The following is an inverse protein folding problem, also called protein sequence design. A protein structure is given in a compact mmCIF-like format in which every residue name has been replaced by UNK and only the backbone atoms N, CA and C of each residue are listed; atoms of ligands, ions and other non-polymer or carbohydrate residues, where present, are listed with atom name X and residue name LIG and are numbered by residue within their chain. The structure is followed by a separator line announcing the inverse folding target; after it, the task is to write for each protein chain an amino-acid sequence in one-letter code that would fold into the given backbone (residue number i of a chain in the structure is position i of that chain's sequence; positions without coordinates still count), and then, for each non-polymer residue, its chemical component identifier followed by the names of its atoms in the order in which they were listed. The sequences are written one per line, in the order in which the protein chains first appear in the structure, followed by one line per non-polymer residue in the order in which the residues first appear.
data_IF_526886182245
#
_entry.id   IF_526886182245
#
_cell.length_a   1.000
_cell.length_b   1.000
_cell.length_c   1.000
_cell.angle_alpha   90.00
_cell.angle_beta   90.00
_cell.angle_gamma   90.00
#
_symmetry.space_group_name_H-M   'P 1'
#
loop_
_entity.id
_entity.type
_entity.pdbx_description
1 polymer ?
#
# COMPACT_ATOMS: atom_id res chain seq x y z
N UNK A 1 -15.23 -10.44 -1.17
CA UNK A 1 -14.92 -9.65 -2.14
C UNK A 1 -16.62 -8.95 -2.55
N UNK A 2 -17.50 -10.12 -3.32
CA UNK A 2 -18.34 -9.64 -3.90
C UNK A 2 -19.24 -8.94 -3.15
N UNK A 3 -19.39 -9.30 -1.63
CA UNK A 3 -20.40 -8.86 -0.52
C UNK A 3 -19.88 -7.25 -0.09
N UNK A 4 -18.66 -6.97 -0.17
CA UNK A 4 -18.38 -5.57 0.06
C UNK A 4 -18.46 -4.84 -1.11
N UNK A 5 -18.27 -5.13 -2.31
CA UNK A 5 -18.81 -4.37 -3.60
C UNK A 5 -20.04 -3.99 -3.14
N UNK A 6 -21.19 -4.79 -3.37
CA UNK A 6 -22.50 -4.93 -3.72
C UNK A 6 -22.99 -3.45 -2.15
N UNK A 7 -22.49 -3.60 -1.44
CA UNK A 7 -22.81 -2.25 -0.40
C UNK A 7 -22.00 -1.09 -0.44
N UNK A 8 -20.84 -1.52 -1.05
CA UNK A 8 -20.46 0.11 -1.80
C UNK A 8 -20.86 0.64 -2.81
N UNK A 9 -21.62 0.23 -3.39
CA UNK A 9 -22.15 0.24 -4.84
C UNK A 9 -23.63 0.89 -5.00
N UNK A 10 -24.43 -0.16 -3.48
CA UNK A 10 -26.02 0.63 -3.06
C UNK A 10 -26.15 2.61 -2.28
N UNK A 11 -24.68 2.47 -1.37
CA UNK A 11 -24.45 3.65 -0.98
C UNK A 11 -24.62 4.91 -2.47
N UNK A 12 -24.18 4.53 -3.34
CA UNK A 12 -23.70 5.71 -4.42
C UNK A 12 -25.28 5.93 -5.32
N UNK A 13 -26.39 5.13 -5.07
CA UNK A 13 -27.56 4.97 -5.92
C UNK A 13 -28.74 5.24 -5.31
N UNK A 14 -28.62 5.64 -3.88
CA UNK A 14 -29.85 5.66 -3.25
C UNK A 14 -30.15 7.41 -3.11
N UNK A 15 -31.17 8.15 -3.24
CA UNK A 15 -31.49 9.43 -3.58
C UNK A 15 -31.63 9.47 -1.97
N UNK A 16 -31.56 10.39 -0.91
CA UNK A 16 -31.87 10.56 0.30
C UNK A 16 -32.92 11.37 0.43
N UNK A 17 -33.62 10.94 0.78
CA UNK A 17 -35.33 11.79 1.17
C UNK A 17 -34.97 11.73 2.67
N UNK A 18 -35.04 13.14 2.95
CA UNK A 18 -35.26 13.36 4.52
C UNK A 18 -36.37 13.55 4.38
N UNK A 19 -36.91 13.87 6.46
CA UNK A 19 -38.29 13.41 6.64
C UNK A 19 -38.87 14.93 6.88
N UNK A 20 -39.80 15.32 7.27
CA UNK A 20 -39.91 17.08 7.41
C UNK A 20 -39.27 17.02 8.79
N UNK A 21 -39.35 16.42 10.11
CA UNK A 21 -38.26 16.28 11.56
C UNK A 21 -36.90 16.65 11.07
N UNK A 22 -36.98 15.69 9.85
CA UNK A 22 -34.79 15.79 9.65
C UNK A 22 -34.61 17.32 8.62
N UNK A 23 -35.72 18.14 7.92
CA UNK A 23 -35.41 19.01 7.46
C UNK A 23 -35.50 20.11 8.52
N UNK A 24 -36.26 20.00 9.37
CA UNK A 24 -36.41 20.47 10.37
C UNK A 24 -35.19 21.18 11.32
N UNK A 25 -34.37 20.02 11.59
CA UNK A 25 -33.39 19.48 12.45
C UNK A 25 -31.98 20.05 11.15
N UNK A 26 -32.33 20.06 10.15
CA UNK A 26 -31.32 20.72 9.39
C UNK A 26 -31.63 22.08 9.18
N UNK A 27 -31.98 22.79 9.23
CA UNK A 27 -32.39 24.28 9.14
C UNK A 27 -32.35 24.65 10.43
N UNK A 28 -32.50 23.98 11.28
CA UNK A 28 -31.65 24.84 12.66
C UNK A 28 -30.14 24.59 12.79
N UNK A 29 -29.66 23.31 12.41
CA UNK A 29 -27.90 23.17 12.19
C UNK A 29 -27.51 24.51 11.52
N UNK A 30 -28.02 24.82 10.36
CA UNK A 30 -28.00 25.82 9.37
C UNK A 30 -28.21 27.23 9.98
N UNK A 31 -29.26 27.36 11.02
CA UNK A 31 -28.93 28.71 11.83
C UNK A 31 -28.38 29.17 13.14
N UNK A 32 -27.98 28.12 13.43
CA UNK A 32 -27.03 28.00 14.97
C UNK A 32 -26.17 28.31 14.09
N UNK A 33 -25.44 27.53 12.85
CA UNK A 33 -23.76 27.86 12.11
C UNK A 33 -24.09 29.08 11.50
N UNK A 34 -24.77 29.61 10.92
CA UNK A 34 -24.74 31.05 10.17
C UNK A 34 -24.89 32.30 11.38
N UNK A 35 -25.47 31.74 12.95
CA UNK A 35 -25.21 32.44 13.68
C UNK A 35 -24.62 32.64 14.47
N UNK A 36 -23.59 31.62 14.61
CA UNK A 36 -21.71 31.33 15.30
C UNK A 36 -20.82 32.22 14.17
N UNK A 37 -21.10 31.90 12.68
CA UNK A 37 -20.21 32.79 11.95
C UNK A 37 -20.41 34.23 11.96
N UNK A 38 -21.98 34.84 12.12
CA UNK A 38 -22.04 36.26 12.57
C UNK A 38 -21.33 36.30 14.07
N UNK A 39 -21.46 35.81 15.03
CA UNK A 39 -21.01 35.80 16.57
C UNK A 39 -19.11 36.27 15.77
N UNK A 40 -18.26 35.05 15.22
CA UNK A 40 -17.38 35.38 14.89
C UNK A 40 -16.18 36.85 14.20
N UNK A 41 -17.41 37.03 12.86
CA UNK A 41 -16.92 38.43 12.52
C UNK A 41 -17.00 39.59 13.30
N UNK A 42 -18.20 39.35 13.83
CA UNK A 42 -18.11 40.80 14.93
C UNK A 42 -17.21 40.79 16.27
N UNK A 43 -16.89 39.89 16.82
CA UNK A 43 -15.30 39.43 17.00
C UNK A 43 -14.23 40.30 16.60
N UNK A 44 -13.85 39.66 15.10
CA UNK A 44 -13.30 40.22 14.37
C UNK A 44 -13.27 41.86 14.50
N UNK A 45 -14.79 42.26 14.16
CA UNK A 45 -14.46 43.60 13.84
C UNK A 45 -14.63 44.52 15.39
N UNK A 46 -14.72 44.03 16.52
CA UNK A 46 -14.65 44.26 18.11
C UNK A 46 -12.89 44.48 18.02
N UNK A 47 -12.19 43.69 17.61
CA UNK A 47 -11.24 43.17 17.53
C UNK A 47 -10.56 44.59 16.95
N UNK A 48 -10.43 44.70 15.73
CA UNK A 48 -9.90 45.49 14.96
C UNK A 48 -10.31 46.96 15.48
N UNK A 49 -11.86 47.09 15.56
CA UNK A 49 -12.26 48.95 16.55
C UNK A 49 -11.32 49.24 17.86
N UNK A 50 -10.68 47.78 18.53
CA UNK A 50 -10.11 48.08 19.77
C UNK A 50 -8.57 48.25 19.80
N UNK A 51 -7.81 47.48 18.36
CA UNK A 51 -6.55 47.98 17.70
C UNK A 51 -6.66 49.53 17.66
N UNK A 52 -7.39 49.82 16.84
CA UNK A 52 -7.22 51.64 16.31
C UNK A 52 -7.91 52.35 17.51
N UNK A 53 -7.73 51.94 18.91
CA UNK A 53 -8.16 52.82 19.99
C UNK A 53 -9.63 53.64 19.50
N UNK A 54 -10.54 53.17 18.83
CA UNK A 54 -12.18 53.46 18.35
C UNK A 54 -12.95 52.62 19.79
N UNK A 55 -12.66 53.09 21.18
CA UNK A 55 -13.55 52.54 22.25
C UNK A 55 -14.97 52.32 22.07
N UNK A 56 -15.29 53.58 21.85
CA UNK A 56 -17.03 53.70 21.94
C UNK A 56 -17.45 53.06 20.81
N UNK A 57 -17.05 52.89 19.47
CA UNK A 57 -17.35 52.15 18.31
C UNK A 57 -17.64 50.73 18.78
N UNK A 58 -16.38 49.84 19.42
CA UNK A 58 -16.20 48.88 19.72
C UNK A 58 -16.89 48.47 21.05
N UNK A 59 -16.93 49.54 22.15
CA UNK A 59 -17.71 48.73 23.06
C UNK A 59 -19.41 49.00 22.05
N UNK A 60 -20.12 49.51 21.44
CA UNK A 60 -21.54 49.28 20.70
C UNK A 60 -21.35 47.84 19.74
N UNK A 61 -20.64 47.79 19.30
CA UNK A 61 -20.82 46.18 18.67
C UNK A 61 -20.36 45.05 19.83
N UNK A 62 -20.05 45.40 20.60
CA UNK A 62 -19.36 44.76 21.73
C UNK A 62 -21.34 44.03 22.63
N UNK A 63 -21.44 44.89 22.91
CA UNK A 63 -23.26 44.95 23.16
C UNK A 63 -23.40 44.11 22.35
N UNK A 64 -23.93 44.06 20.94
CA UNK A 64 -24.50 43.30 20.00
C UNK A 64 -24.01 42.09 20.09
N UNK A 65 -23.00 42.09 19.99
CA UNK A 65 -21.69 40.90 19.90
C UNK A 65 -22.48 39.82 20.88
N UNK A 66 -22.62 40.72 22.27
CA UNK A 66 -22.99 39.85 23.26
C UNK A 66 -24.10 39.25 22.91
N UNK A 67 -25.67 39.94 22.96
CA UNK A 67 -26.62 39.70 22.59
C UNK A 67 -26.84 38.58 21.56
N UNK A 68 -25.98 38.18 20.81
CA UNK A 68 -26.14 37.63 19.48
C UNK A 68 -24.98 36.26 20.38
N UNK A 69 -24.22 35.92 20.75
CA UNK A 69 -23.64 35.02 21.92
C UNK A 69 -24.81 34.64 22.88
N UNK A 70 -25.55 35.09 24.02
CA UNK A 70 -26.47 34.87 24.32
C UNK A 70 -27.65 34.01 23.29
N UNK A 71 -28.22 34.71 22.27
CA UNK A 71 -29.35 34.17 21.32
C UNK A 71 -28.60 33.07 21.29
N UNK A 72 -27.66 32.98 20.65
CA UNK A 72 -27.01 31.40 20.31
C UNK A 72 -27.16 30.78 20.84
N UNK A 73 -26.69 30.66 22.38
CA UNK A 73 -26.63 30.12 23.10
C UNK A 73 -28.40 29.74 23.53
N UNK A 74 -28.73 30.13 23.46
CA UNK A 74 -30.60 29.70 23.74
C UNK A 74 -30.75 29.33 22.78
N UNK A 75 -30.58 29.34 21.63
CA UNK A 75 -31.17 28.47 20.52
C UNK A 75 -30.20 27.46 20.14
N UNK A 76 -29.13 27.03 20.55
CA UNK A 76 -28.10 25.55 21.29
C UNK A 76 -29.01 24.86 21.90
N UNK A 77 -29.37 25.46 23.49
CA UNK A 77 -30.73 24.73 24.41
C UNK A 77 -31.99 24.93 23.99
N UNK A 78 -32.43 25.25 22.71
CA UNK A 78 -33.82 24.80 22.40
C UNK A 78 -34.91 25.59 22.43
N UNK A 79 -33.95 27.11 23.34
CA UNK A 79 -34.94 28.46 23.66
C UNK A 79 -35.50 29.12 22.40
N UNK A 80 -36.55 29.74 22.53
CA UNK A 80 -36.52 31.32 21.93
C UNK A 80 -35.14 32.24 22.06
N UNK A 81 -35.06 33.13 21.07
CA UNK A 81 -34.02 34.30 20.86
C UNK A 81 -34.90 35.43 21.61
N UNK A 82 -34.01 36.20 22.49
CA UNK A 82 -34.54 37.19 23.20
C UNK A 82 -34.98 38.21 22.74
N UNK A 83 -36.23 38.68 22.72
CA UNK A 83 -37.15 39.60 21.46
C UNK A 83 -36.29 41.05 21.55
N UNK A 84 -35.82 41.65 22.72
CA UNK A 84 -35.09 42.92 23.04
C UNK A 84 -34.12 43.10 23.81
N UNK A 85 -33.40 44.24 23.81
CA UNK A 85 -31.95 44.08 24.61
C UNK A 85 -32.63 44.63 26.31
N UNK A 86 -33.48 44.41 26.56
CA UNK A 86 -33.78 44.86 27.87
C UNK A 86 -33.91 43.78 28.85
N UNK A 87 -33.75 42.81 27.89
CA UNK A 87 -33.46 41.43 28.80
C UNK A 87 -32.08 41.30 29.54
N UNK A 88 -31.39 42.35 30.38
CA UNK A 88 -30.01 42.56 31.00
C UNK A 88 -30.40 41.79 32.05
N UNK A 89 -31.44 41.00 32.92
CA UNK A 89 -31.49 40.48 34.10
C UNK A 89 -32.16 39.13 33.83
N UNK A 90 -31.95 38.68 32.50
CA UNK A 90 -33.00 37.14 32.41
C UNK A 90 -32.38 36.60 33.56
N UNK A 91 -32.76 35.79 34.00
CA UNK A 91 -32.04 34.37 34.87
C UNK A 91 -31.50 33.73 33.77
N UNK A 92 -30.65 33.27 34.07
CA UNK A 92 -30.10 32.43 32.81
C UNK A 92 -29.81 30.62 33.75
N UNK A 93 -30.05 30.74 34.89
CA UNK A 93 -30.46 29.54 35.48
C UNK A 93 -30.80 28.34 35.01
N UNK A 94 -31.99 28.03 33.62
CA UNK A 94 -32.30 27.80 32.84
C UNK A 94 -31.50 26.94 32.01
N UNK A 95 -29.93 27.15 31.94
CA UNK A 95 -29.00 27.14 30.63
C UNK A 95 -28.11 25.59 31.53
N UNK A 96 -28.61 24.52 32.01
CA UNK A 96 -27.79 23.14 32.62
C UNK A 96 -26.41 22.99 32.02
N UNK A 97 -26.02 23.95 30.35
CA UNK A 97 -25.07 22.80 30.26
C UNK A 97 -24.13 24.61 30.96
N UNK A 98 -22.93 24.26 31.73
CA UNK A 98 -21.98 24.45 32.86
C UNK A 98 -20.83 25.65 31.41
N UNK A 99 -20.61 24.83 30.73
CA UNK A 99 -19.83 25.47 29.21
C UNK A 99 -20.48 26.75 28.85
N UNK A 100 -21.81 26.47 28.17
CA UNK A 100 -22.31 27.34 27.60
C UNK A 100 -22.53 28.91 28.99
N UNK A 101 -23.06 28.41 29.99
CA UNK A 101 -22.99 29.24 31.32
C UNK A 101 -22.06 30.48 31.70
N UNK A 102 -20.46 29.87 31.68
CA UNK A 102 -19.51 30.17 32.24
C UNK A 102 -19.53 31.45 31.08
N UNK A 103 -19.63 30.95 29.90
CA UNK A 103 -19.01 32.29 28.27
C UNK A 103 -20.26 32.83 28.60
N UNK A 104 -21.41 32.66 28.52
CA UNK A 104 -22.34 33.90 28.75
C UNK A 104 -22.44 34.74 30.00
N UNK A 105 -21.80 34.36 30.74
CA UNK A 105 -21.59 35.40 32.60
C UNK A 105 -20.57 35.62 32.06
N UNK A 106 -19.11 35.06 31.65
CA UNK A 106 -17.97 35.95 31.56
C UNK A 106 -18.48 37.16 30.08
N UNK A 107 -18.98 37.24 29.23
CA UNK A 107 -19.54 37.91 28.20
C UNK A 107 -20.42 39.62 29.13
N UNK A 108 -21.68 38.97 30.10
CA UNK A 108 -22.32 39.99 30.78
C UNK A 108 -21.09 40.28 31.97
N UNK A 109 -20.37 39.71 32.44
CA UNK A 109 -19.92 40.76 33.29
C UNK A 109 -18.73 41.69 32.90
N UNK A 110 -18.34 41.56 31.35
CA UNK A 110 -17.39 42.47 30.91
C UNK A 110 -18.60 43.53 30.51
N UNK A 111 -19.94 43.17 29.83
CA UNK A 111 -20.64 44.36 29.44
C UNK A 111 -21.11 45.21 30.51
N UNK A 112 -20.80 44.90 32.23
CA UNK A 112 -21.57 45.56 33.32
C UNK A 112 -20.26 46.56 33.84
N UNK A 113 -19.09 46.23 33.30
CA UNK A 113 -17.59 47.20 33.85
C UNK A 113 -18.15 48.35 32.91
N UNK A 114 -18.02 49.44 33.42
CA UNK A 114 -17.71 50.95 33.15
C UNK A 114 -16.62 50.96 31.97
N UNK A 115 -17.34 51.75 31.09
CA UNK A 115 -16.66 52.21 29.75
C UNK A 115 -14.93 52.51 29.98
N UNK A 116 -14.75 53.11 30.92
CA UNK A 116 -13.00 53.50 31.26
C UNK A 116 -12.73 52.80 31.68
N UNK A 117 -12.74 51.51 32.11
CA UNK A 117 -12.46 50.40 32.58
C UNK A 117 -12.40 49.16 31.21
N UNK A 118 -12.84 49.33 30.12
CA UNK A 118 -12.66 48.65 28.78
C UNK A 118 -11.44 48.63 28.61
N UNK A 119 -10.49 50.05 28.33
CA UNK A 119 -9.44 50.26 28.23
C UNK A 119 -7.99 49.32 28.60
N UNK A 120 -8.40 49.13 29.89
CA UNK A 120 -7.86 48.01 30.59
C UNK A 120 -7.66 46.66 30.70
N UNK A 121 -8.39 46.24 29.89
CA UNK A 121 -8.90 44.95 29.78
C UNK A 121 -8.40 44.15 28.84
N UNK A 122 -6.88 43.85 29.07
CA UNK A 122 -6.08 43.08 28.07
C UNK A 122 -6.44 41.45 27.55
N UNK A 123 -7.18 40.57 28.49
CA UNK A 123 -7.67 39.83 27.95
C UNK A 123 -9.47 39.88 27.24
N UNK A 124 -9.58 40.84 26.83
CA UNK A 124 -10.91 40.41 26.34
C UNK A 124 -11.13 39.74 24.87
N UNK A 125 -9.86 39.88 24.26
CA UNK A 125 -9.70 38.95 23.10
C UNK A 125 -10.24 37.68 23.57
N UNK A 126 -8.89 36.83 24.38
CA UNK A 126 -8.99 35.42 24.69
C UNK A 126 -10.44 34.88 25.55
N UNK A 127 -11.17 36.25 26.20
CA UNK A 127 -12.64 36.28 26.93
C UNK A 127 -13.64 35.52 25.52
N UNK A 128 -13.77 36.60 24.61
CA UNK A 128 -14.42 36.49 23.28
C UNK A 128 -14.05 34.97 22.42
N UNK A 129 -13.35 34.78 22.11
CA UNK A 129 -12.67 33.59 21.54
C UNK A 129 -13.13 32.26 22.28
N UNK A 130 -12.55 32.42 23.62
CA UNK A 130 -12.80 31.62 24.77
C UNK A 130 -14.85 31.39 24.72
N UNK A 131 -15.37 32.37 24.75
CA UNK A 131 -16.72 32.26 24.67
C UNK A 131 -17.63 31.40 23.02
N UNK A 132 -16.91 32.42 22.30
CA UNK A 132 -17.49 31.83 20.98
C UNK A 132 -16.89 30.39 20.43
N UNK A 133 -15.75 29.41 21.08
CA UNK A 133 -15.35 28.24 21.18
C UNK A 133 -15.92 27.42 21.82
N UNK A 134 -16.37 28.01 23.64
CA UNK A 134 -17.72 26.99 24.36
C UNK A 134 -18.40 27.24 23.30
N UNK A 135 -19.12 27.82 22.80
CA UNK A 135 -21.11 27.55 21.82
C UNK A 135 -20.39 27.06 20.95
N UNK A 136 -19.38 26.84 19.95
CA UNK A 136 -18.59 25.80 19.09
C UNK A 136 -19.22 24.37 19.29
N UNK A 137 -18.00 24.66 20.36
CA UNK A 137 -17.95 23.11 20.88
C UNK A 137 -19.38 22.24 21.42
N UNK A 138 -20.23 23.46 22.44
CA UNK A 138 -21.56 22.80 22.41
C UNK A 138 -22.40 22.79 21.08
N UNK A 139 -22.31 23.19 19.96
CA UNK A 139 -23.22 23.12 18.57
C UNK A 139 -22.86 21.50 18.68
N UNK A 140 -21.34 21.55 18.36
CA UNK A 140 -20.73 20.41 18.10
C UNK A 140 -21.49 18.97 19.12
N UNK A 141 -21.35 19.08 19.89
CA UNK A 141 -22.08 18.21 21.20
C UNK A 141 -23.88 17.91 20.21
N UNK A 142 -24.69 19.15 20.30
CA UNK A 142 -25.52 19.31 20.08
C UNK A 142 -25.98 18.43 18.62
N UNK A 143 -25.02 18.40 17.74
CA UNK A 143 -24.74 17.99 16.62
C UNK A 143 -24.83 16.56 16.47
N UNK A 144 -23.80 15.59 17.32
CA UNK A 144 -23.41 14.76 17.77
C UNK A 144 -25.17 13.75 18.17
N UNK A 145 -25.63 14.58 19.03
CA UNK A 145 -26.87 13.69 20.02
C UNK A 145 -28.02 13.79 19.58
N UNK A 146 -28.59 14.98 19.16
CA UNK A 146 -29.93 15.50 19.09
C UNK A 146 -30.12 16.16 17.32
N UNK A 147 -29.06 16.77 16.97
CA UNK A 147 -29.83 16.97 15.74
C UNK A 147 -29.21 16.09 14.63
N UNK A 148 -28.57 15.31 14.73
CA UNK A 148 -28.15 13.91 13.46
C UNK A 148 -29.04 13.48 12.74
N UNK A 149 -28.98 13.86 11.52
CA UNK A 149 -29.94 13.35 10.34
C UNK A 149 -29.31 12.44 9.57
N UNK A 150 -30.08 11.76 8.65
CA UNK A 150 -30.09 10.50 7.88
C UNK A 150 -29.31 10.71 7.26
N UNK A 151 -29.14 12.08 6.34
CA UNK A 151 -28.02 13.24 5.86
C UNK A 151 -26.52 13.01 6.31
N UNK A 152 -26.60 13.12 7.32
CA UNK A 152 -25.09 13.26 8.17
C UNK A 152 -24.44 11.77 8.06
N UNK A 153 -25.40 10.62 8.55
CA UNK A 153 -25.10 9.46 8.46
C UNK A 153 -25.01 9.20 6.80
N UNK A 154 -25.37 9.57 5.90
CA UNK A 154 -25.00 9.34 4.83
C UNK A 154 -23.87 9.68 4.22
N UNK A 155 -23.41 10.82 4.99
CA UNK A 155 -22.19 11.19 4.29
C UNK A 155 -20.89 11.08 5.25
N UNK A 156 -21.11 10.38 6.24
CA UNK A 156 -20.00 9.61 7.15
C UNK A 156 -20.12 8.10 6.60
N UNK A 157 -20.97 7.64 5.96
CA UNK A 157 -20.82 6.53 5.38
C UNK A 157 -19.87 6.70 3.81
N UNK A 158 -20.93 7.66 3.33
CA UNK A 158 -19.98 8.23 1.80
C UNK A 158 -18.86 8.50 2.00
N UNK A 159 -18.16 9.28 3.02
CA UNK A 159 -16.72 9.51 3.16
C UNK A 159 -16.09 8.05 4.16
N UNK A 160 -16.24 7.29 4.37
CA UNK A 160 -15.34 6.13 4.91
C UNK A 160 -15.14 5.09 4.00
N UNK A 161 -16.51 5.17 2.89
CA UNK A 161 -16.30 4.34 1.64
C UNK A 161 -15.14 4.50 0.55
N UNK A 162 -15.15 6.25 0.65
CA UNK A 162 -14.67 6.82 -0.67
C UNK A 162 -12.97 6.56 0.13
N UNK A 163 -12.43 7.05 1.36
CA UNK A 163 -11.64 6.71 1.62
C UNK A 163 -10.68 4.88 1.77
N UNK A 164 -11.84 3.81 2.36
CA UNK A 164 -11.54 2.50 1.64
C UNK A 164 -11.31 2.19 0.60
N UNK A 165 -12.07 2.79 -0.46
CA UNK A 165 -11.21 2.63 -2.30
C UNK A 165 -10.11 3.36 -2.45
N UNK A 166 -10.02 4.49 -2.01
CA UNK A 166 -9.00 4.90 -2.03
C UNK A 166 -7.06 4.38 -1.91
N UNK A 167 -7.69 3.65 -0.33
CA UNK A 167 -6.71 2.72 0.34
C UNK A 167 -6.33 1.44 -0.71
N UNK A 168 -7.70 0.90 -1.02
CA UNK A 168 -7.49 -0.70 -1.55
C UNK A 168 -6.89 -0.03 -2.73
N UNK A 169 -7.37 1.05 -3.45
CA UNK A 169 -6.41 1.42 -4.84
C UNK A 169 -5.18 1.36 -4.74
N UNK A 170 -4.40 2.45 -3.47
CA UNK A 170 -2.67 2.77 -3.56
C UNK A 170 -2.43 1.46 -3.09
N UNK A 171 -2.71 0.43 -2.45
CA UNK A 171 -2.36 -0.93 -2.14
C UNK A 171 -2.37 -1.39 -3.36
N UNK A 172 -3.13 -1.89 -4.05
CA UNK A 172 -3.36 -2.43 -5.20
C UNK A 172 -2.18 -1.89 -6.45
N UNK A 173 -1.93 -1.25 -6.41
CA UNK A 173 -0.46 -0.02 -7.26
C UNK A 173 0.64 -0.41 -6.72
N UNK A 174 0.36 0.14 -5.29
CA UNK A 174 1.93 -0.69 -4.23
C UNK A 174 2.15 -2.31 -5.01
N UNK A 175 1.20 -3.26 -4.69
CA UNK A 175 2.10 -4.07 -4.49
C UNK A 175 1.93 -4.38 -6.35
N UNK A 176 1.45 -3.93 -7.57
CA UNK A 176 1.50 -3.86 -8.93
C UNK A 176 3.21 -3.79 -9.14
N UNK A 177 3.33 -2.50 -8.52
CA UNK A 177 5.11 -2.12 -8.85
C UNK A 177 5.85 -3.34 -8.09
N UNK A 178 5.58 -3.51 -6.87
CA UNK A 178 6.50 -4.19 -6.46
C UNK A 178 6.73 -5.63 -7.31
N UNK A 179 5.69 -6.26 -7.61
CA UNK A 179 5.63 -6.92 -8.83
C UNK A 179 6.76 -7.10 -9.88
N UNK A 180 6.42 -5.70 -10.24
CA UNK A 180 7.20 -5.15 -11.93
C UNK A 180 8.63 -5.36 -11.23
N UNK A 181 8.90 -4.00 -10.61
CA UNK A 181 10.26 -3.64 -9.94
C UNK A 181 11.42 -4.62 -9.39
N UNK A 182 10.76 -5.38 -8.45
CA UNK A 182 11.50 -6.59 -7.98
C UNK A 182 11.20 -7.66 -8.21
N UNK A 183 10.15 -8.51 -8.43
CA UNK A 183 9.98 -9.55 -8.84
C UNK A 183 10.47 -10.24 -10.38
N UNK A 184 9.79 -9.54 -10.78
CA UNK A 184 9.61 -9.99 -12.15
C UNK A 184 10.94 -10.16 -12.66
N UNK A 185 12.11 -8.46 -12.75
CA UNK A 185 13.91 -8.38 -12.93
C UNK A 185 14.63 -9.91 -12.61
N UNK A 186 13.78 -10.58 -11.24
CA UNK A 186 14.41 -11.46 -10.39
C UNK A 186 14.43 -13.33 -11.14
N UNK A 187 13.17 -12.91 -11.72
CA UNK A 187 12.69 -14.36 -12.41
C UNK A 187 13.03 -14.45 -13.82
N UNK A 188 13.13 -12.64 -14.53
CA UNK A 188 14.19 -12.76 -15.76
C UNK A 188 15.18 -13.02 -15.78
N UNK A 189 16.54 -12.94 -14.44
CA UNK A 189 17.48 -13.40 -14.48
C UNK A 189 17.93 -14.27 -14.24
N UNK A 190 16.95 -15.44 -13.56
CA UNK A 190 17.31 -16.84 -13.68
C UNK A 190 16.88 -17.43 -14.65
N UNK A 191 15.88 -16.65 -15.79
CA UNK A 191 15.80 -17.71 -17.09
C UNK A 191 17.26 -17.17 -18.05
N UNK A 192 17.35 -15.96 -18.30
CA UNK A 192 18.81 -15.60 -18.88
C UNK A 192 19.45 -16.51 -18.18
N UNK A 193 20.06 -16.98 -17.14
CA UNK A 193 21.12 -18.01 -16.25
C UNK A 193 20.55 -19.53 -16.97
N UNK A 194 20.04 -19.79 -16.92
CA UNK A 194 19.31 -20.94 -17.57
C UNK A 194 19.74 -21.42 -18.75
N UNK A 195 19.31 -19.96 -19.83
CA UNK A 195 19.13 -20.06 -20.84
C UNK A 195 20.82 -19.94 -21.43
N UNK A 196 21.81 -19.23 -20.76
CA UNK A 196 23.02 -19.21 -20.80
C UNK A 196 23.66 -20.59 -20.69
N UNK A 197 23.37 -20.98 -19.50
CA UNK A 197 24.31 -22.50 -18.82
C UNK A 197 23.84 -24.22 -20.05
N UNK A 198 22.22 -23.60 -20.61
CA UNK A 198 21.83 -24.60 -21.60
C UNK A 198 22.68 -24.56 -23.03
N UNK A 199 22.81 -23.37 -23.30
CA UNK A 199 24.11 -23.02 -24.54
C UNK A 199 25.13 -23.64 -24.37
N UNK A 200 25.79 -23.14 -23.42
CA UNK A 200 27.24 -23.84 -23.41
C UNK A 200 27.34 -25.41 -22.99
N UNK A 201 26.16 -26.09 -22.14
CA UNK A 201 26.05 -27.50 -22.09
C UNK A 201 25.84 -28.43 -23.50
N UNK A 202 24.93 -27.28 -24.33
CA UNK A 202 24.78 -28.17 -25.88
C UNK A 202 25.83 -28.02 -26.47
N UNK A 203 26.88 -26.70 -26.01
CA UNK A 203 28.31 -26.98 -27.47
C UNK A 203 28.79 -27.98 -26.44
N UNK A 204 29.25 -27.67 -25.25
CA UNK A 204 30.02 -29.00 -24.77
C UNK A 204 29.99 -30.02 -25.31
N UNK A 205 28.62 -30.72 -24.87
CA UNK A 205 28.16 -31.91 -25.19
C UNK A 205 28.22 -32.30 -26.76
N UNK A 206 28.03 -31.44 -27.83
CA UNK A 206 28.16 -31.41 -28.99
C UNK A 206 29.67 -31.64 -29.64
N UNK A 207 30.62 -31.12 -28.81
CA UNK A 207 32.00 -31.01 -28.81
C UNK A 207 32.78 -32.16 -28.21
N UNK A 208 32.40 -32.79 -27.34
CA UNK A 208 31.93 -34.25 -26.71
C UNK A 208 31.90 -35.35 -27.79
N UNK A 209 30.76 -35.27 -28.25
CA UNK A 209 30.30 -36.01 -29.33
C UNK A 209 31.19 -36.26 -30.33
N UNK A 210 31.48 -34.83 -31.03
CA UNK A 210 32.24 -35.07 -32.72
C UNK A 210 33.92 -35.53 -32.06
N UNK A 211 34.16 -34.97 -30.86
CA UNK A 211 35.76 -36.08 -30.40
C UNK A 211 35.98 -37.51 -30.26
N UNK A 212 34.25 -37.94 -29.57
CA UNK A 212 34.22 -39.56 -29.58
C UNK A 212 34.02 -40.39 -30.41
N UNK A 213 33.28 -39.43 -31.58
CA UNK A 213 33.28 -40.03 -33.30
C UNK A 213 34.54 -40.15 -34.07
N UNK A 214 35.44 -39.54 -33.58
CA UNK A 214 36.74 -39.20 -34.43
C UNK A 214 38.02 -39.97 -33.61
N UNK A 215 37.61 -40.65 -32.48
CA UNK A 215 38.54 -41.68 -31.67
C UNK A 215 38.07 -43.23 -32.26
N UNK A 216 36.42 -43.43 -32.12
CA UNK A 216 36.28 -44.57 -32.43
C UNK A 216 36.52 -44.69 -33.90
N UNK A 217 36.44 -43.92 -34.88
CA UNK A 217 37.00 -43.61 -36.57
C UNK A 217 38.70 -43.81 -36.64
N UNK A 218 39.01 -43.58 -35.99
CA UNK A 218 40.66 -44.18 -35.31
C UNK A 218 40.67 -45.29 -35.00
N UNK A 219 40.32 -45.50 -33.94
CA UNK A 219 40.73 -47.05 -33.44
C UNK A 219 39.37 -47.75 -33.19
N UNK A 220 38.25 -47.80 -34.35
CA UNK A 220 37.35 -48.78 -34.22
C UNK A 220 36.14 -49.05 -33.05
N UNK A 221 36.85 -48.33 -31.69
CA UNK A 221 35.96 -48.56 -30.78
C UNK A 221 35.92 -46.98 -30.10
N UNK A 222 35.51 -46.85 -29.27
CA UNK A 222 35.06 -45.81 -28.55
C UNK A 222 35.65 -45.55 -26.89
N UNK A 223 36.25 -45.12 -26.25
CA UNK A 223 36.90 -45.01 -24.84
C UNK A 223 35.91 -45.66 -24.08
N UNK A 224 36.53 -46.74 -22.97
CA UNK A 224 35.87 -47.41 -22.02
C UNK A 224 35.37 -46.31 -21.15
N UNK A 225 34.16 -46.14 -20.58
CA UNK A 225 33.89 -45.90 -19.48
C UNK A 225 33.04 -46.57 -18.61
N UNK A 226 33.43 -46.29 -17.09
CA UNK A 226 32.40 -46.66 -15.93
C UNK A 226 31.42 -46.11 -15.47
N UNK A 227 30.78 -44.97 -15.83
CA UNK A 227 29.93 -44.36 -15.17
C UNK A 227 30.31 -42.79 -14.13
N UNK A 228 29.38 -42.36 -13.68
CA UNK A 228 29.48 -41.13 -12.98
C UNK A 228 31.05 -41.61 -11.69
N UNK A 229 31.22 -42.87 -11.24
CA UNK A 229 32.49 -42.95 -10.53
C UNK A 229 33.94 -42.84 -10.71
N UNK A 230 33.94 -42.97 -12.32
CA UNK A 230 35.46 -43.03 -12.78
C UNK A 230 35.45 -41.08 -13.21
N UNK A 231 34.58 -40.61 -13.29
CA UNK A 231 34.51 -39.45 -13.47
C UNK A 231 35.57 -38.23 -12.42
N UNK A 232 35.66 -38.65 -11.15
CA UNK A 232 36.33 -38.30 -10.19
C UNK A 232 37.05 -38.91 -9.48
N UNK A 233 38.31 -37.94 -8.85
CA UNK A 233 39.61 -38.11 -8.44
C UNK A 233 39.06 -38.66 -6.54
N UNK A 234 40.08 -39.14 -5.90
CA UNK A 234 39.91 -39.85 -5.01
C UNK A 234 39.87 -38.65 -3.51
N UNK A 235 39.79 -37.33 -3.96
CA UNK A 235 39.32 -36.20 -3.40
C UNK A 235 38.20 -35.91 -4.03
N UNK A 236 37.20 -36.21 -4.81
CA UNK A 236 36.51 -35.99 -5.61
C UNK A 236 36.00 -34.55 -6.39
N UNK A 237 37.17 -34.54 -7.02
CA UNK A 237 37.65 -33.42 -7.82
C UNK A 237 37.31 -34.25 -9.59
N UNK A 238 36.78 -33.30 -10.62
CA UNK A 238 36.66 -33.63 -11.46
C UNK A 238 37.66 -34.55 -12.08
N UNK A 239 38.49 -35.54 -13.13
CA UNK A 239 39.36 -35.19 -13.30
C UNK A 239 39.76 -35.17 -14.80
N UNK A 240 40.69 -34.42 -15.44
CA UNK A 240 40.85 -33.50 -16.29
C UNK A 240 41.08 -34.35 -17.68
N UNK A 241 41.16 -36.00 -17.48
CA UNK A 241 41.30 -36.76 -18.39
C UNK A 241 40.06 -37.72 -18.05
N UNK A 242 38.55 -37.60 -16.93
CA UNK A 242 37.76 -37.94 -17.34
C UNK A 242 36.89 -39.09 -17.95
N UNK A 243 36.89 -38.60 -19.87
CA UNK A 243 37.02 -39.44 -20.70
C UNK A 243 38.67 -40.10 -20.97
N UNK A 244 38.90 -41.29 -20.70
CA UNK A 244 40.62 -41.40 -20.98
C UNK A 244 40.70 -41.54 -22.20
N UNK A 245 41.36 -40.69 -23.01
CA UNK A 245 42.68 -40.68 -24.15
C UNK A 245 41.15 -40.10 -25.36
N UNK A 246 40.61 -39.31 -24.60
CA UNK A 246 39.46 -38.50 -25.82
C UNK A 246 40.49 -36.83 -25.70
N UNK A 247 41.15 -36.28 -24.70
CA UNK A 247 42.19 -35.52 -24.95
C UNK A 247 43.46 -35.81 -24.38
N UNK A 248 44.66 -35.10 -25.51
CA UNK A 248 44.63 -33.78 -25.80
C UNK A 248 43.92 -34.29 -27.20
N UNK A 249 43.96 -35.37 -27.76
CA UNK A 249 44.49 -35.50 -29.19
C UNK A 249 42.76 -35.15 -30.44
N UNK A 250 42.09 -35.77 -29.36
CA UNK A 250 40.39 -35.57 -30.09
C UNK A 250 39.52 -33.88 -29.89
N UNK A 251 40.37 -33.69 -28.49
CA UNK A 251 39.53 -32.35 -27.96
C UNK A 251 40.65 -31.72 -27.14
N UNK A 252 41.23 -30.37 -27.25
CA UNK A 252 42.06 -30.25 -26.30
C UNK A 252 41.92 -30.00 -24.77
N UNK A 253 40.75 -29.98 -24.26
CA UNK A 253 40.29 -30.53 -22.75
C UNK A 253 39.31 -30.93 -22.96
N UNK A 254 38.69 -31.46 -22.00
CA UNK A 254 37.21 -32.11 -21.29
C UNK A 254 36.76 -30.71 -21.09
N UNK A 255 35.38 -30.61 -21.50
CA UNK A 255 34.82 -29.38 -20.72
C UNK A 255 34.16 -29.61 -19.13
N UNK A 256 34.03 -28.88 -18.39
CA UNK A 256 33.11 -29.04 -16.94
C UNK A 256 32.07 -28.14 -16.98
N UNK A 257 30.84 -29.34 -16.46
CA UNK A 257 29.32 -28.18 -16.38
C UNK A 257 29.45 -26.91 -15.97
N UNK A 258 28.65 -26.05 -16.80
CA UNK A 258 28.81 -24.42 -16.43
C UNK A 258 28.40 -24.58 -14.69
N UNK A 259 27.54 -25.18 -14.06
CA UNK A 259 27.21 -24.90 -12.58
C UNK A 259 28.68 -24.87 -11.85
N UNK A 260 29.47 -25.81 -12.58
CA UNK A 260 30.86 -25.92 -11.65
C UNK A 260 30.50 -26.50 -10.20
N UNK A 261 29.76 -27.57 -9.77
CA UNK A 261 29.46 -28.17 -9.01
C UNK A 261 30.16 -29.26 -8.59
N UNK A 262 30.64 -29.30 -6.90
CA UNK A 262 31.43 -30.28 -6.77
C UNK A 262 30.43 -32.04 -6.04
N UNK A 263 29.22 -31.63 -6.46
CA UNK A 263 28.09 -32.67 -6.56
C UNK A 263 28.49 -33.75 -7.92
N UNK A 264 28.94 -35.08 -7.19
CA UNK A 264 28.80 -35.77 -8.31
C UNK A 264 27.68 -36.18 -9.17
N UNK A 265 26.42 -35.74 -8.84
CA UNK A 265 25.56 -35.83 -9.58
C UNK A 265 25.20 -34.62 -10.31
N UNK A 266 25.95 -33.41 -10.17
CA UNK A 266 25.53 -32.11 -10.70
C UNK A 266 26.55 -31.98 -12.14
N UNK A 267 27.02 -32.68 -12.93
CA UNK A 267 27.85 -32.74 -13.86
C UNK A 267 27.74 -33.30 -15.54
N UNK A 268 28.02 -33.36 -15.83
CA UNK A 268 28.73 -34.74 -17.29
C UNK A 268 28.91 -35.89 -16.97
N UNK A 269 28.09 -36.79 -17.32
CA UNK A 269 28.26 -37.97 -17.24
C UNK A 269 28.74 -39.05 -18.62
N UNK A 270 29.74 -39.95 -18.49
CA UNK A 270 29.76 -40.89 -20.11
C UNK A 270 29.90 -42.25 -19.43
N UNK A 271 29.56 -42.71 -20.34
CA UNK A 271 29.47 -44.37 -20.22
C UNK A 271 29.41 -45.19 -21.50
N UNK A 272 30.61 -45.94 -21.59
CA UNK A 272 30.88 -46.98 -22.78
C UNK A 272 31.05 -48.12 -22.42
N UNK A 273 30.73 -48.96 -23.34
CA UNK A 273 31.28 -50.24 -23.20
C UNK A 273 32.50 -50.52 -24.62
N UNK A 274 32.60 -49.57 -25.10
CA UNK A 274 33.88 -49.51 -26.35
C UNK A 274 32.98 -49.59 -27.81
N UNK A 275 31.82 -50.19 -28.23
CA UNK A 275 30.75 -50.19 -28.82
C UNK A 275 29.94 -49.10 -28.79
N UNK A 276 29.16 -48.82 -28.25
CA UNK A 276 28.19 -47.64 -27.56
C UNK A 276 28.20 -46.91 -26.73
N UNK A 277 27.90 -45.75 -26.89
CA UNK A 277 27.88 -44.49 -25.56
C UNK A 277 26.97 -43.79 -25.24
N UNK A 278 26.80 -43.55 -23.93
CA UNK A 278 25.98 -42.20 -23.69
C UNK A 278 27.02 -41.38 -22.69
N UNK A 279 26.50 -40.16 -23.19
CA UNK A 279 27.38 -38.68 -22.53
C UNK A 279 25.94 -38.07 -22.33
N UNK A 280 25.60 -37.76 -21.10
CA UNK A 280 24.61 -36.74 -20.48
C UNK A 280 25.09 -35.47 -19.62
N UNK A 281 24.22 -34.64 -19.51
CA UNK A 281 24.40 -33.33 -18.39
C UNK A 281 23.23 -34.25 -17.53
N UNK A 282 23.76 -33.75 -16.71
CA UNK A 282 22.99 -35.11 -15.79
C UNK A 282 22.10 -33.76 -14.37
N UNK A 283 20.98 -33.96 -14.30
CA UNK A 283 20.58 -33.13 -13.15
C UNK A 283 20.38 -32.05 -13.65
N UNK A 284 20.80 -31.05 -15.01
CA UNK A 284 20.59 -29.78 -14.99
C UNK A 284 19.48 -28.79 -15.09
N UNK A 285 19.31 -28.22 -14.44
CA UNK A 285 18.30 -27.01 -14.14
C UNK A 285 17.76 -26.10 -15.26
N UNK A 286 18.12 -26.52 -16.14
CA UNK A 286 18.02 -25.63 -17.58
C UNK A 286 17.03 -26.83 -18.65
N UNK A 287 17.07 -28.07 -18.40
CA UNK A 287 16.54 -29.16 -19.21
C UNK A 287 15.10 -28.45 -19.82
N UNK A 288 13.88 -27.70 -18.77
CA UNK A 288 12.95 -27.31 -19.67
C UNK A 288 13.24 -26.55 -20.67
N UNK A 289 14.31 -26.09 -21.16
CA UNK A 289 14.53 -25.14 -22.03
C UNK A 289 15.19 -25.93 -23.20
N UNK A 290 16.16 -26.90 -22.73
CA UNK A 290 16.74 -27.85 -23.66
C UNK A 290 15.31 -28.48 -24.57
N UNK A 291 14.41 -29.38 -23.38
CA UNK A 291 13.27 -29.71 -24.23
C UNK A 291 12.31 -29.12 -25.33
N UNK A 292 12.32 -28.06 -25.10
CA UNK A 292 11.44 -26.92 -26.19
C UNK A 292 12.40 -26.76 -27.59
N UNK A 293 13.76 -26.96 -27.40
CA UNK A 293 14.45 -26.82 -28.33
C UNK A 293 15.35 -27.71 -28.89
N UNK A 294 15.50 -28.59 -28.41
CA UNK A 294 16.02 -29.97 -28.70
C UNK A 294 15.90 -31.31 -28.09
N UNK A 295 14.35 -31.45 -28.79
CA UNK A 295 13.49 -32.53 -27.59
C UNK A 295 14.29 -34.26 -28.18
N UNK A 296 14.64 -34.03 -28.99
CA UNK A 296 15.62 -35.05 -29.25
C UNK A 296 17.36 -36.09 -28.44
N UNK A 297 17.49 -34.41 -28.09
CA UNK A 297 18.44 -34.44 -26.94
C UNK A 297 17.50 -34.76 -25.26
N UNK A 298 16.47 -35.31 -24.90
CA UNK A 298 15.79 -35.60 -23.63
C UNK A 298 16.22 -36.85 -23.48
N UNK A 299 17.13 -37.23 -22.28
CA UNK A 299 16.69 -39.21 -21.90
C UNK A 299 15.44 -39.48 -22.41
N UNK A 300 15.76 -40.27 -22.70
CA UNK A 300 13.87 -41.20 -22.84
C UNK A 300 13.65 -41.95 -21.75
N UNK A 301 14.82 -41.93 -20.82
CA UNK A 301 14.49 -42.73 -19.90
C UNK A 301 13.95 -42.09 -18.54
N UNK A 302 14.74 -40.89 -18.56
CA UNK A 302 14.69 -39.47 -17.31
C UNK A 302 14.32 -38.29 -17.73
N UNK A 303 13.32 -38.58 -18.34
CA UNK A 303 12.24 -36.95 -18.75
C UNK A 303 12.57 -35.65 -18.31
N UNK A 304 13.28 -35.19 -18.17
CA UNK A 304 14.02 -34.28 -18.18
C UNK A 304 14.53 -34.14 -16.58
N UNK A 305 15.79 -35.38 -16.14
CA UNK A 305 16.32 -35.59 -15.30
C UNK A 305 17.84 -35.34 -16.06
N UNK A 306 17.95 -35.53 -17.25
CA UNK A 306 18.88 -36.14 -17.95
C UNK A 306 18.89 -35.06 -19.35
N UNK A 307 19.67 -34.57 -20.54
CA UNK A 307 19.77 -34.65 -21.85
C UNK A 307 21.13 -34.73 -22.25
N UNK A 308 21.58 -35.31 -23.77
CA UNK A 308 22.67 -35.62 -24.37
C UNK A 308 22.49 -36.41 -25.65
N UNK A 309 23.42 -36.94 -25.90
CA UNK A 309 23.47 -37.74 -26.90
C UNK A 309 24.19 -39.75 -26.10
N UNK A 310 23.77 -40.50 -27.40
CA UNK A 310 23.80 -42.29 -27.16
C UNK A 310 23.88 -42.59 -28.32
N UNK A 311 24.34 -43.39 -28.55
CA UNK A 311 24.19 -44.58 -29.79
C UNK A 311 22.94 -45.22 -29.14
N UNK A 312 21.96 -46.04 -30.51
CA UNK A 312 20.79 -46.13 -30.07
C UNK A 312 20.80 -47.54 -29.32
N UNK A 313 21.52 -48.46 -29.04
CA UNK A 313 21.68 -49.36 -28.08
C UNK A 313 21.84 -49.05 -26.42
N UNK A 314 22.58 -47.55 -26.87
CA UNK A 314 23.26 -47.17 -24.94
C UNK A 314 21.62 -45.71 -24.54
N UNK A 315 20.68 -45.77 -25.44
CA UNK A 315 19.50 -45.20 -25.24
C UNK A 315 18.92 -45.20 -23.90
N UNK A 316 18.65 -46.60 -23.34
CA UNK A 316 18.36 -47.42 -22.57
C UNK A 316 18.96 -47.29 -20.72
N UNK A 317 20.73 -46.46 -21.21
CA UNK A 317 21.56 -47.29 -19.83
C UNK A 317 21.30 -45.89 -18.86
#
# INVERSE_FOLDING_TARGET
MRILFKGLFSIWQSKLILTVDEISREQRKKDIDDRLTACRKRIESVCLLFENQNYEDSFIILEYLAMDMINTGLVICGQSPLASQVARKTDLSFINDNSILKVLLAVIEILNQPSDVFKKYDNLYDTLYAGQEGLEKAFKRLKKCSLMTSKDIYQRKRLVCLTTVALLSIAAISWSLHYYYVQLPALRADEITKAKSSQIRLADLDAIKQALVKNHDKYGTYPQGFGPESNFDQQGELRPDWIPGLAPEFIAQLPRDPRNSTSKHEQYFYYSDGKDFKIISHAAEDCKFVKKSHPEMIDPVRDCWAYGYWTPNASKW
#
